data_IF_433274028211
#
_entry.id   IF_433274028211
#
_cell.length_a   1.000
_cell.length_b   1.000
_cell.length_c   1.000
_cell.angle_alpha   90.00
_cell.angle_beta   90.00
_cell.angle_gamma   90.00
#
_symmetry.space_group_name_H-M   'P 1'
#
loop_
_entity.id
_entity.type
_entity.pdbx_description
1 polymer ?
#
# COMPACT_ATOMS: atom_id res chain seq x y z
N UNK A 1 10.23 -39.93 45.81
CA UNK A 1 9.14 -41.25 45.50
C UNK A 1 7.72 -41.09 45.94
N UNK A 2 6.55 -41.30 45.20
CA UNK A 2 6.39 -42.11 43.99
C UNK A 2 5.55 -41.39 43.52
N UNK A 3 5.39 -41.67 41.99
CA UNK A 3 4.34 -40.88 41.10
C UNK A 3 2.91 -41.36 41.74
N UNK A 4 2.11 -40.39 40.97
CA UNK A 4 0.48 -40.89 40.06
C UNK A 4 -0.58 -41.03 40.31
N UNK A 5 -1.77 -40.16 40.06
CA UNK A 5 -3.03 -40.76 39.20
C UNK A 5 -3.45 -41.15 40.34
N UNK A 6 -4.92 -40.32 39.71
CA UNK A 6 -6.33 -40.43 40.08
C UNK A 6 -7.01 -39.78 40.43
N UNK A 7 -7.26 -38.74 39.27
CA UNK A 7 -8.57 -37.61 39.34
C UNK A 7 -8.96 -37.02 37.70
N UNK A 8 -8.22 -37.74 36.88
CA UNK A 8 -7.99 -37.10 35.83
C UNK A 8 -9.61 -37.65 34.94
N UNK A 9 -10.68 -38.80 35.70
CA UNK A 9 -11.69 -38.99 34.81
C UNK A 9 -13.25 -38.92 35.69
N UNK A 10 -12.87 -37.66 36.76
CA UNK A 10 -14.47 -37.42 37.48
C UNK A 10 -14.93 -36.00 36.25
N UNK A 11 -14.63 -35.35 35.38
CA UNK A 11 -15.17 -34.29 35.69
C UNK A 11 -15.43 -34.06 33.56
N UNK A 12 -15.67 -35.38 33.29
CA UNK A 12 -15.94 -35.27 32.24
C UNK A 12 -17.21 -35.22 31.33
N UNK A 13 -18.24 -35.04 32.39
CA UNK A 13 -20.03 -35.87 32.19
C UNK A 13 -20.90 -34.76 32.70
N UNK A 14 -20.34 -33.76 32.97
CA UNK A 14 -21.16 -32.64 33.81
C UNK A 14 -21.17 -31.47 32.87
N UNK A 15 -20.83 -30.89 31.88
CA UNK A 15 -20.16 -30.04 31.10
C UNK A 15 -21.21 -30.23 29.69
N UNK A 16 -22.86 -30.59 29.85
CA UNK A 16 -23.71 -30.39 28.72
C UNK A 16 -25.14 -29.79 28.52
N UNK A 17 -25.45 -28.81 29.34
CA UNK A 17 -26.40 -28.43 30.04
C UNK A 17 -26.26 -26.98 31.08
N UNK A 18 -24.97 -26.20 30.72
CA UNK A 18 -24.69 -25.30 31.13
C UNK A 18 -24.61 -23.48 30.21
N UNK A 19 -25.68 -22.73 30.39
CA UNK A 19 -25.66 -21.32 29.13
C UNK A 19 -24.20 -20.96 29.33
N UNK A 20 -23.90 -20.48 27.99
CA UNK A 20 -22.08 -20.21 27.55
C UNK A 20 -21.95 -19.15 28.31
N UNK A 21 -23.35 -18.10 29.23
CA UNK A 21 -22.68 -17.10 30.20
C UNK A 21 -21.99 -17.57 31.65
N UNK A 22 -22.18 -18.58 32.10
CA UNK A 22 -21.61 -19.28 33.09
C UNK A 22 -20.35 -19.75 33.08
N UNK A 23 -19.80 -20.62 31.72
CA UNK A 23 -18.78 -21.00 31.59
C UNK A 23 -17.03 -20.06 32.35
N UNK A 24 -17.76 -18.56 32.50
CA UNK A 24 -16.40 -17.74 32.62
C UNK A 24 -16.06 -17.82 33.70
N UNK A 25 -16.64 -18.32 34.87
CA UNK A 25 -17.05 -18.34 36.77
C UNK A 25 -16.27 -19.31 37.54
N UNK A 26 -15.89 -20.37 36.68
CA UNK A 26 -14.95 -21.31 37.44
C UNK A 26 -13.72 -21.36 36.58
N UNK A 27 -13.11 -20.69 35.96
CA UNK A 27 -11.54 -20.36 35.75
C UNK A 27 -10.81 -20.28 37.49
N UNK A 28 -9.71 -20.60 37.85
CA UNK A 28 -9.29 -20.28 38.96
C UNK A 28 -8.22 -19.22 38.87
N UNK A 29 -8.29 -18.41 39.92
CA UNK A 29 -7.33 -16.55 39.59
C UNK A 29 -6.00 -17.37 39.69
N UNK A 30 -4.89 -17.18 38.68
CA UNK A 30 -3.89 -16.89 38.78
C UNK A 30 -3.16 -15.64 38.17
N UNK A 31 -2.79 -14.62 39.68
CA UNK A 31 -2.17 -13.66 39.09
C UNK A 31 -3.18 -12.09 38.79
N UNK A 32 -3.92 -11.44 39.24
CA UNK A 32 -4.28 -10.44 39.03
C UNK A 32 -2.79 -9.14 38.58
N UNK A 33 -3.33 -8.55 37.47
CA UNK A 33 -2.48 -7.45 37.45
C UNK A 33 -3.80 -6.25 36.90
N UNK A 34 -4.30 -5.70 38.13
CA UNK A 34 -5.05 -4.42 38.54
C UNK A 34 -5.94 -4.56 37.39
N UNK A 35 -6.88 -4.74 37.92
CA UNK A 35 -8.80 -3.65 37.46
C UNK A 35 -8.71 -3.44 35.90
N UNK A 36 -9.36 -4.35 35.33
CA UNK A 36 -10.37 -4.16 34.39
C UNK A 36 -11.18 -2.93 34.16
N UNK A 37 -10.87 -1.48 33.47
CA UNK A 37 -11.80 -0.89 33.06
C UNK A 37 -12.24 -1.65 31.86
N UNK A 38 -13.60 -1.21 32.02
CA UNK A 38 -14.04 -1.45 30.50
C UNK A 38 -13.40 -0.59 29.48
N UNK A 39 -12.37 -1.06 28.64
CA UNK A 39 -11.33 -0.50 28.03
C UNK A 39 -12.00 0.09 26.65
N UNK A 40 -12.62 1.52 26.45
CA UNK A 40 -12.79 1.77 25.04
C UNK A 40 -11.61 1.35 24.30
N UNK A 41 -10.44 0.64 24.29
CA UNK A 41 -9.22 0.20 23.61
C UNK A 41 -9.96 -0.27 21.96
N UNK A 42 -8.67 0.50 21.49
CA UNK A 42 -9.10 0.06 19.83
C UNK A 42 -7.69 -0.34 18.55
N UNK A 43 -6.73 -0.85 19.74
CA UNK A 43 -5.06 -0.66 19.11
C UNK A 43 -4.17 -0.53 20.48
N UNK A 44 -3.15 -0.72 19.98
CA UNK A 44 -1.69 -0.81 21.04
C UNK A 44 -2.03 0.28 22.25
N UNK A 45 -1.97 1.37 22.02
CA UNK A 45 -2.64 2.63 23.27
C UNK A 45 -3.84 3.26 22.57
N UNK A 46 -4.08 2.75 21.80
CA UNK A 46 -5.69 3.59 21.32
C UNK A 46 -6.94 3.37 21.90
N UNK A 47 -7.35 4.53 22.28
CA UNK A 47 -8.86 4.90 22.77
C UNK A 47 -9.61 5.46 21.72
N UNK A 48 -11.23 4.92 22.03
CA UNK A 48 -12.05 5.42 21.31
C UNK A 48 -13.04 5.96 22.57
N UNK A 49 -14.17 7.33 22.03
CA UNK A 49 -15.53 7.26 22.45
C UNK A 49 -16.66 8.06 21.28
N UNK A 50 -17.52 7.81 21.11
CA UNK A 50 -18.64 7.96 20.85
C UNK A 50 -19.43 9.41 21.21
N UNK A 51 -19.20 10.34 20.87
CA UNK A 51 -20.15 11.70 21.26
C UNK A 51 -21.00 12.39 20.21
N UNK A 52 -22.32 12.08 20.41
CA UNK A 52 -23.16 12.44 18.96
C UNK A 52 -23.19 11.53 18.21
N UNK A 53 -23.03 12.01 17.20
CA UNK A 53 -22.59 11.41 15.85
C UNK A 53 -21.30 11.30 15.29
N UNK A 54 -20.07 11.39 16.40
CA UNK A 54 -18.79 12.01 16.43
C UNK A 54 -18.21 10.87 17.23
N UNK A 55 -17.10 10.14 16.00
CA UNK A 55 -16.18 9.07 16.48
C UNK A 55 -15.11 9.97 16.66
N UNK A 56 -14.43 9.68 18.15
CA UNK A 56 -12.93 9.92 18.58
C UNK A 56 -12.32 8.54 18.62
N UNK A 57 -11.05 8.46 17.73
CA UNK A 57 -9.99 7.92 18.55
C UNK A 57 -8.87 8.37 18.48
N UNK A 58 -8.13 8.36 19.84
CA UNK A 58 -7.13 8.80 20.39
C UNK A 58 -6.04 8.24 21.20
N UNK A 59 -4.91 8.53 20.84
CA UNK A 59 -3.72 7.56 21.99
C UNK A 59 -2.48 7.49 21.17
N UNK A 60 -1.69 6.84 21.07
CA UNK A 60 -0.52 6.24 20.26
C UNK A 60 -0.73 4.39 19.35
N UNK A 61 -0.28 4.51 18.25
CA UNK A 61 0.48 3.45 17.83
C UNK A 61 -0.89 2.73 17.00
N UNK A 62 -0.94 1.48 16.63
CA UNK A 62 -0.95 0.95 15.50
C UNK A 62 -2.86 0.70 15.82
N UNK A 63 -4.07 0.61 15.09
CA UNK A 63 -5.22 0.33 15.47
C UNK A 63 -5.48 -1.37 14.88
N UNK A 64 -6.20 -1.62 15.78
CA UNK A 64 -6.71 -3.06 15.52
C UNK A 64 -7.30 -3.27 14.05
N UNK A 65 -6.76 -4.70 13.43
CA UNK A 65 -7.42 -5.28 12.54
C UNK A 65 -8.71 -6.00 13.02
N UNK A 66 -10.03 -5.75 12.35
CA UNK A 66 -11.20 -6.43 13.00
C UNK A 66 -11.60 -7.22 11.54
N UNK A 67 -12.68 -8.21 12.37
CA UNK A 67 -13.09 -9.24 11.39
C UNK A 67 -14.45 -9.58 11.85
N UNK A 68 -15.39 -10.28 10.73
CA UNK A 68 -16.62 -10.52 11.38
C UNK A 68 -16.76 -11.24 12.51
N UNK A 69 -15.86 -12.13 13.11
CA UNK A 69 -15.95 -12.49 14.62
C UNK A 69 -15.38 -11.62 15.49
N UNK A 70 -14.49 -10.64 15.18
CA UNK A 70 -14.23 -9.48 16.50
C UNK A 70 -14.64 -8.13 15.68
N UNK A 71 -15.63 -7.86 15.61
CA UNK A 71 -15.96 -6.17 14.66
C UNK A 71 -15.30 -5.20 15.71
N UNK A 72 -15.02 -4.03 14.89
CA UNK A 72 -14.88 -2.57 15.96
C UNK A 72 -15.60 -2.67 17.12
N UNK A 73 -15.36 -2.16 17.77
CA UNK A 73 -15.97 -1.72 19.25
C UNK A 73 -17.79 -0.89 19.05
N UNK A 74 -17.27 -0.16 18.15
CA UNK A 74 -18.39 1.14 17.60
C UNK A 74 -19.28 0.44 16.45
N UNK A 75 -18.87 -0.86 16.19
CA UNK A 75 -19.76 -1.34 14.83
C UNK A 75 -21.72 -1.85 15.20
N UNK A 76 -22.03 -1.75 16.80
CA UNK A 76 -23.35 -1.40 16.86
C UNK A 76 -23.94 -0.13 16.66
N UNK A 77 -22.87 0.99 16.42
CA UNK A 77 -23.59 2.53 16.53
C UNK A 77 -23.58 2.78 15.05
N UNK A 78 -22.63 1.75 14.27
CA UNK A 78 -22.21 2.52 12.57
C UNK A 78 -23.11 3.33 12.19
N UNK A 79 -24.48 2.80 12.09
CA UNK A 79 -25.83 3.66 11.49
C UNK A 79 -25.69 4.71 11.77
N UNK A 80 -25.73 5.43 12.78
CA UNK A 80 -25.18 6.61 13.65
C UNK A 80 -24.00 7.55 13.38
N UNK A 81 -23.08 6.73 13.06
CA UNK A 81 -21.33 7.70 13.01
C UNK A 81 -21.86 8.39 11.78
N UNK A 82 -21.74 9.88 11.90
CA UNK A 82 -21.55 10.68 10.71
C UNK A 82 -20.05 11.56 10.31
N UNK A 83 -19.45 11.00 11.78
CA UNK A 83 -17.98 11.84 11.55
C UNK A 83 -16.90 10.75 12.16
N UNK A 84 -15.53 10.97 11.85
CA UNK A 84 -14.43 10.51 12.73
C UNK A 84 -13.01 10.95 12.46
N UNK A 85 -12.84 11.24 13.90
CA UNK A 85 -11.89 12.32 13.96
C UNK A 85 -10.65 11.12 14.99
N UNK A 86 -9.94 11.09 13.87
CA UNK A 86 -8.57 10.11 14.43
C UNK A 86 -7.09 11.02 14.98
N UNK A 87 -6.58 10.59 16.50
CA UNK A 87 -5.63 11.27 16.89
C UNK A 87 -4.10 10.18 16.88
N UNK A 88 -3.23 10.19 16.65
CA UNK A 88 -1.88 9.50 17.05
C UNK A 88 -1.71 7.75 16.58
N UNK A 89 -2.96 7.57 16.11
CA UNK A 89 -2.99 6.21 15.41
C UNK A 89 -1.69 6.56 13.91
N UNK A 90 -0.94 5.54 14.12
CA UNK A 90 0.11 5.04 13.04
C UNK A 90 -0.86 4.71 11.70
N UNK A 91 -1.57 3.45 12.23
CA UNK A 91 -2.48 2.81 10.86
C UNK A 91 -4.06 3.10 11.13
N UNK A 92 -4.89 3.13 9.95
CA UNK A 92 -6.12 2.26 9.93
C UNK A 92 -6.57 0.86 9.77
N UNK A 93 -6.92 0.03 11.34
CA UNK A 93 -7.36 -1.13 10.90
C UNK A 93 -7.82 -2.09 10.20
N UNK A 94 -8.00 -3.36 9.68
CA UNK A 94 -9.11 -4.15 8.87
C UNK A 94 -10.01 -3.75 9.41
N UNK A 95 -11.22 -3.46 8.77
CA UNK A 95 -12.80 -3.37 8.47
C UNK A 95 -12.97 -2.18 9.64
N UNK A 96 -12.14 -1.21 10.60
CA UNK A 96 -12.35 -0.48 11.21
C UNK A 96 -13.74 0.49 11.33
N UNK A 97 -14.13 1.29 10.01
CA UNK A 97 -15.00 1.77 9.38
C UNK A 97 -16.18 1.33 8.43
N UNK A 98 -15.71 -0.18 8.17
CA UNK A 98 -16.80 -0.46 7.50
C UNK A 98 -18.55 -0.66 7.55
N UNK A 99 -19.18 0.04 6.70
CA UNK A 99 -20.47 -0.36 6.85
C UNK A 99 -20.89 1.09 7.61
N UNK A 100 -19.89 1.90 8.04
CA UNK A 100 -20.61 3.43 8.43
C UNK A 100 -21.13 4.02 7.30
N UNK A 101 -22.27 3.50 7.24
CA UNK A 101 -23.07 4.25 5.96
C UNK A 101 -23.53 5.62 6.02
N UNK A 102 -23.38 6.10 7.20
CA UNK A 102 -23.90 7.81 7.44
C UNK A 102 -22.39 8.41 7.43
N UNK A 103 -21.39 7.81 7.30
CA UNK A 103 -19.93 8.53 7.60
C UNK A 103 -19.87 9.60 6.54
N UNK A 104 -20.06 11.23 6.26
CA UNK A 104 -19.55 12.12 6.11
C UNK A 104 -18.40 12.78 5.71
N UNK A 105 -17.90 12.72 6.73
CA UNK A 105 -16.45 12.97 7.21
C UNK A 105 -15.65 12.86 8.04
N UNK A 106 -13.98 12.48 7.23
CA UNK A 106 -13.29 11.44 8.36
C UNK A 106 -11.44 12.33 7.96
N UNK A 107 -11.60 12.85 9.87
CA UNK A 107 -10.23 13.46 10.01
C UNK A 107 -8.91 12.59 10.37
N UNK A 108 -8.01 12.23 9.78
CA UNK A 108 -7.17 11.46 9.25
C UNK A 108 -5.69 12.32 10.17
N UNK A 109 -5.30 12.19 10.82
CA UNK A 109 -3.73 12.64 11.58
C UNK A 109 -3.00 12.46 10.67
N UNK A 110 -1.92 13.11 10.44
CA UNK A 110 -0.46 12.95 9.70
C UNK A 110 0.40 12.06 10.71
N UNK A 111 0.74 11.32 9.61
CA UNK A 111 1.68 9.91 10.17
C UNK A 111 0.78 8.56 10.13
N UNK A 112 -0.02 8.54 9.76
CA UNK A 112 -1.06 6.94 9.27
C UNK A 112 -0.29 6.61 7.98
N UNK A 113 0.60 5.32 7.98
CA UNK A 113 1.48 4.74 7.23
C UNK A 113 0.42 3.87 6.36
N UNK A 114 -0.59 3.23 6.29
CA UNK A 114 -1.07 2.30 5.78
C UNK A 114 -2.64 2.50 6.23
N UNK A 115 -3.11 2.27 4.97
CA UNK A 115 -5.31 1.73 5.39
C UNK A 115 -5.17 -0.49 5.27
N UNK A 116 -6.07 -0.16 6.28
CA UNK A 116 -6.05 -1.62 6.22
C UNK A 116 -7.15 -2.17 5.37
N UNK A 117 -7.03 -3.52 5.01
CA UNK A 117 -8.23 -4.45 4.30
C UNK A 117 -9.34 -3.62 5.10
N UNK A 118 -10.53 -3.56 3.86
CA UNK A 118 -11.65 -3.17 3.88
C UNK A 118 -12.04 -1.93 5.04
N UNK A 119 -11.24 -1.07 5.25
CA UNK A 119 -11.09 0.17 6.68
C UNK A 119 -12.13 1.04 6.46
N UNK A 120 -12.48 1.28 5.08
CA UNK A 120 -13.97 2.04 4.52
C UNK A 120 -14.60 1.59 3.92
N UNK A 121 -14.84 0.26 3.49
CA UNK A 121 -15.86 -0.50 2.81
C UNK A 121 -17.18 -0.30 3.45
N UNK A 122 -18.18 -0.12 2.22
CA UNK A 122 -19.68 0.42 2.66
C UNK A 122 -19.48 1.65 3.02
N UNK A 123 -18.84 2.55 3.43
CA UNK A 123 -19.40 3.89 3.57
C UNK A 123 -20.08 5.02 2.14
N UNK A 124 -20.95 4.71 2.19
CA UNK A 124 -21.72 5.06 1.14
C UNK A 124 -22.39 6.31 1.00
N UNK A 125 -22.06 7.04 2.05
CA UNK A 125 -22.36 8.76 2.34
C UNK A 125 -20.67 9.63 2.12
N UNK A 126 -20.00 8.55 2.12
CA UNK A 126 -18.42 9.21 1.81
C UNK A 126 -18.13 9.99 0.78
N UNK A 127 -18.12 11.40 0.43
CA UNK A 127 -18.38 11.86 -0.67
C UNK A 127 -16.57 12.30 -1.31
N UNK A 128 -15.71 12.11 -0.14
CA UNK A 128 -14.50 12.81 -0.35
C UNK A 128 -13.72 12.61 0.69
N UNK A 129 -12.53 11.81 0.96
CA UNK A 129 -11.54 11.81 1.94
C UNK A 129 -10.08 12.70 1.59
N UNK A 130 -9.71 12.86 2.36
CA UNK A 130 -8.19 13.62 2.46
C UNK A 130 -7.09 12.60 2.76
N UNK A 131 -6.58 11.93 2.05
CA UNK A 131 -5.40 11.27 2.74
C UNK A 131 -3.67 11.28 3.27
N UNK A 132 -3.60 11.38 4.49
CA UNK A 132 -2.60 11.63 4.93
C UNK A 132 -0.99 11.64 3.57
N UNK A 133 0.01 12.35 3.50
CA UNK A 133 0.92 12.58 2.72
C UNK A 133 2.00 11.40 2.86
N UNK A 134 1.92 10.19 4.05
CA UNK A 134 2.60 9.53 4.67
C UNK A 134 2.03 7.90 4.33
N UNK A 135 0.81 8.22 4.12
CA UNK A 135 0.60 6.66 3.38
C UNK A 135 1.23 6.34 2.57
N UNK A 136 1.87 4.75 2.69
CA UNK A 136 2.39 3.64 1.88
C UNK A 136 1.92 2.87 1.25
N UNK A 137 0.44 2.30 1.95
CA UNK A 137 -0.49 1.08 0.92
C UNK A 137 -1.78 1.66 1.73
N UNK A 138 -2.59 1.36 0.62
CA UNK A 138 -4.13 0.60 0.34
C UNK A 138 -4.30 -0.04 0.40
N UNK A 139 -4.70 -0.75 1.42
CA UNK A 139 -5.30 -2.41 1.28
C UNK A 139 -6.47 -3.08 0.60
N UNK A 140 -6.64 -4.05 0.35
CA UNK A 140 -7.59 -5.19 -0.58
C UNK A 140 -9.03 -4.18 0.35
N UNK A 141 -10.00 -4.36 -0.46
CA UNK A 141 -11.37 -3.29 -0.35
C UNK A 141 -11.43 -2.45 0.55
N UNK A 142 -10.55 -1.73 0.51
CA UNK A 142 -10.41 -0.08 1.48
C UNK A 142 -11.21 0.60 1.65
N UNK A 143 -12.05 0.81 -0.05
CA UNK A 143 -12.92 1.26 -0.08
C UNK A 143 -13.96 0.65 -1.26
N UNK A 144 -13.90 -0.65 -0.65
CA UNK A 144 -15.08 -1.24 -1.84
C UNK A 144 -16.87 -0.84 -1.02
N UNK A 145 -17.47 -0.50 -2.80
CA UNK A 145 -18.68 -0.03 -2.17
C UNK A 145 -18.85 1.04 -1.76
N UNK A 146 -17.81 2.70 -1.56
CA UNK A 146 -17.98 3.94 -1.26
C UNK A 146 -18.94 4.42 -2.24
N UNK A 147 -20.29 4.29 -3.07
CA UNK A 147 -20.89 4.04 -3.82
C UNK A 147 -21.00 5.99 -4.15
N UNK A 148 -20.56 6.53 -2.67
CA UNK A 148 -20.88 8.28 -2.50
C UNK A 148 -19.02 8.99 -3.30
N UNK A 149 -18.38 8.30 -2.89
CA UNK A 149 -17.08 8.82 -3.38
C UNK A 149 -16.66 9.38 -5.00
N UNK A 150 -16.71 10.37 -4.67
CA UNK A 150 -16.53 11.05 -6.55
C UNK A 150 -15.06 11.53 -6.91
N UNK A 151 -14.31 11.79 -6.06
CA UNK A 151 -12.87 12.16 -6.07
C UNK A 151 -12.21 11.57 -5.24
N UNK A 152 -11.24 11.42 -5.20
CA UNK A 152 -10.07 10.83 -3.98
C UNK A 152 -8.51 11.33 -5.24
N UNK A 153 -7.39 11.24 -4.56
CA UNK A 153 -6.17 12.13 -4.68
C UNK A 153 -5.29 11.25 -3.80
N UNK A 154 -4.68 10.06 -4.77
CA UNK A 154 -3.82 9.02 -3.68
C UNK A 154 -2.62 9.91 -3.56
N UNK A 155 -1.64 10.33 -2.06
CA UNK A 155 -0.65 10.68 -1.71
C UNK A 155 0.75 10.38 -2.65
N UNK A 156 1.65 11.13 -3.10
CA UNK A 156 2.94 10.92 -3.51
C UNK A 156 3.67 9.49 -2.80
N UNK A 157 3.47 8.98 -1.44
CA UNK A 157 4.28 8.15 -0.38
C UNK A 157 3.91 6.71 -0.80
N UNK A 158 2.24 6.69 -1.57
CA UNK A 158 1.42 5.15 -2.38
C UNK A 158 2.53 4.43 -3.03
N UNK A 159 3.23 3.38 -2.48
CA UNK A 159 3.56 2.58 -3.27
C UNK A 159 2.62 1.24 -4.12
N UNK A 160 1.39 0.97 -3.66
CA UNK A 160 0.40 -0.13 -3.63
C UNK A 160 -1.36 0.33 -3.45
N UNK A 161 -1.94 -0.32 -4.09
CA UNK A 161 -3.49 -0.10 -4.45
C UNK A 161 -3.51 -1.38 -4.19
N UNK A 162 -4.66 -2.02 -2.84
CA UNK A 162 -4.84 -3.63 -3.21
C UNK A 162 -6.24 -3.84 -4.06
N UNK A 163 -6.26 -5.39 -4.29
CA UNK A 163 -7.46 -5.86 -4.81
C UNK A 163 -8.85 -5.00 -4.28
N UNK A 164 -9.42 -4.93 -5.45
CA UNK A 164 -10.97 -4.18 -5.27
C UNK A 164 -11.14 -2.99 -4.15
N UNK A 165 -10.04 -2.29 -4.12
CA UNK A 165 -9.74 -1.40 -3.07
C UNK A 165 -10.93 0.27 -2.94
N UNK A 166 -11.50 0.00 -4.30
CA UNK A 166 -12.02 1.08 -5.30
C UNK A 166 -13.55 0.71 -5.88
N UNK A 167 -13.65 -0.91 -5.73
CA UNK A 167 -14.47 -1.73 -6.61
C UNK A 167 -15.74 -1.34 -6.23
N UNK A 168 -16.70 -1.09 -6.96
CA UNK A 168 -17.78 -0.66 -6.97
C UNK A 168 -18.39 1.00 -6.27
N UNK A 169 -17.36 1.62 -6.87
CA UNK A 169 -17.06 3.25 -6.34
C UNK A 169 -17.97 3.91 -7.44
N UNK A 170 -19.24 3.93 -7.58
CA UNK A 170 -19.83 3.86 -8.80
C UNK A 170 -20.21 5.79 -9.11
N UNK A 171 -19.89 6.51 -8.03
CA UNK A 171 -19.55 7.86 -8.40
C UNK A 171 -18.47 8.26 -8.12
N UNK A 172 -17.22 7.42 -8.38
CA UNK A 172 -16.33 8.11 -8.74
C UNK A 172 -15.97 8.01 -9.92
N UNK A 173 -16.05 9.67 -10.36
CA UNK A 173 -15.13 10.44 -11.43
C UNK A 173 -13.79 10.52 -12.00
N UNK A 174 -13.00 10.78 -10.70
CA UNK A 174 -11.56 10.89 -10.92
C UNK A 174 -10.79 10.38 -9.79
N UNK A 175 -9.72 9.75 -9.78
CA UNK A 175 -8.42 9.93 -8.84
C UNK A 175 -7.21 10.31 -9.55
N UNK A 176 -6.67 10.55 -8.79
CA UNK A 176 -5.21 11.03 -8.80
C UNK A 176 -4.78 10.31 -8.69
N UNK A 177 -3.51 9.56 -8.91
CA UNK A 177 -2.42 8.65 -9.43
C UNK A 177 -1.17 8.99 -9.15
N UNK A 178 0.01 9.11 -8.31
CA UNK A 178 1.20 9.57 -8.25
C UNK A 178 2.02 8.50 -9.27
N UNK A 179 3.37 8.81 -9.22
CA UNK A 179 4.11 7.95 -10.04
C UNK A 179 4.78 7.32 -8.93
N UNK A 180 4.52 6.82 -7.83
CA UNK A 180 5.28 6.41 -6.58
C UNK A 180 4.37 5.11 -6.43
N UNK A 181 3.38 5.18 -7.37
CA UNK A 181 2.36 3.62 -7.42
C UNK A 181 3.59 2.59 -8.06
N UNK A 182 3.60 1.79 -7.45
CA UNK A 182 4.57 0.54 -8.51
C UNK A 182 3.23 -0.63 -8.43
N UNK A 183 2.60 -0.33 -7.98
CA UNK A 183 1.06 -1.82 -8.03
C UNK A 183 -0.36 -1.16 -8.02
N UNK A 184 -1.02 -1.80 -8.89
CA UNK A 184 -2.38 -1.30 -8.76
C UNK A 184 -2.82 -2.63 -9.31
N UNK A 185 -3.86 -3.64 -8.21
CA UNK A 185 -4.20 -4.98 -8.67
C UNK A 185 -5.84 -4.33 -9.50
N UNK A 186 -5.87 -5.78 -10.46
CA UNK A 186 -6.79 -5.71 -11.63
C UNK A 186 -7.79 -5.13 -11.19
N UNK A 187 -8.75 -5.58 -9.91
CA UNK A 187 -10.30 -5.40 -9.59
C UNK A 187 -9.79 -4.32 -8.89
N UNK A 188 -9.27 -3.07 -8.95
CA UNK A 188 -9.43 -1.96 -7.94
C UNK A 188 -10.12 -0.85 -8.30
N UNK A 189 -10.75 -0.43 -9.97
CA UNK A 189 -11.25 0.00 -9.75
C UNK A 189 -12.33 -0.64 -10.83
N UNK A 190 -12.78 -1.62 -11.05
CA UNK A 190 -14.03 -2.36 -11.45
C UNK A 190 -14.82 -2.21 -10.86
N UNK A 191 -15.96 -1.81 -12.03
CA UNK A 191 -17.81 -0.98 -11.61
C UNK A 191 -17.48 0.58 -11.33
N UNK A 192 -16.05 1.64 -11.17
CA UNK A 192 -16.00 2.97 -11.12
C UNK A 192 -16.37 3.21 -13.01
N UNK A 193 -17.51 2.94 -13.55
CA UNK A 193 -18.12 3.54 -14.59
C UNK A 193 -17.78 4.69 -15.49
N UNK A 194 -17.95 5.72 -14.25
CA UNK A 194 -17.54 7.31 -14.78
C UNK A 194 -15.59 7.98 -14.41
N UNK A 195 -15.30 6.89 -14.01
CA UNK A 195 -13.97 6.86 -13.80
C UNK A 195 -12.76 7.67 -14.85
N UNK A 196 -12.24 8.49 -14.44
CA UNK A 196 -11.17 9.11 -15.02
C UNK A 196 -10.02 9.03 -14.39
N UNK A 197 -9.39 8.19 -14.80
CA UNK A 197 -7.80 8.14 -14.07
C UNK A 197 -6.64 9.10 -14.20
N UNK A 198 -6.47 10.07 -13.54
CA UNK A 198 -5.05 11.18 -13.75
C UNK A 198 -3.82 10.87 -13.22
N UNK A 199 -2.50 11.14 -13.66
CA UNK A 199 -1.27 10.16 -14.03
C UNK A 199 -0.30 10.90 -14.52
N UNK A 200 1.12 10.52 -14.53
CA UNK A 200 1.84 11.08 -14.88
C UNK A 200 1.79 9.66 -16.77
N UNK A 201 2.88 10.55 -17.60
CA UNK A 201 2.82 9.20 -18.55
C UNK A 201 4.33 8.73 -18.43
N UNK A 202 3.95 7.17 -18.91
CA UNK A 202 4.75 6.49 -18.15
C UNK A 202 4.97 5.41 -16.91
N UNK A 203 3.97 6.05 -16.08
CA UNK A 203 3.38 5.55 -14.69
C UNK A 203 2.65 4.53 -14.78
N UNK A 204 3.21 3.44 -13.77
CA UNK A 204 1.80 2.20 -13.65
C UNK A 204 -0.04 2.90 -13.62
N UNK A 205 0.16 4.18 -13.28
CA UNK A 205 -1.07 4.57 -13.34
C UNK A 205 -1.76 4.47 -14.88
N UNK A 206 -1.33 5.02 -15.77
CA UNK A 206 -1.08 4.86 -17.06
C UNK A 206 -0.83 3.52 -17.84
N UNK A 207 -0.28 2.45 -17.36
CA UNK A 207 -0.26 0.99 -17.57
C UNK A 207 -1.83 0.39 -17.37
N UNK A 208 -1.72 0.53 -16.02
CA UNK A 208 -3.42 0.15 -15.55
C UNK A 208 -4.53 0.73 -16.02
N UNK A 209 -4.74 1.90 -16.24
CA UNK A 209 -6.19 2.54 -17.14
C UNK A 209 -5.92 1.92 -18.38
N UNK A 210 -4.87 1.57 -19.16
CA UNK A 210 -4.96 1.26 -20.17
C UNK A 210 -5.80 -0.67 -20.40
N UNK A 211 -5.07 -1.21 -19.76
CA UNK A 211 -5.10 -2.73 -19.69
C UNK A 211 -6.68 -2.65 -18.84
N UNK A 212 -7.14 -1.41 -18.30
CA UNK A 212 -8.63 -2.21 -17.38
C UNK A 212 -9.46 -0.98 -18.34
N UNK A 213 -9.18 -0.33 -19.69
CA UNK A 213 -9.93 0.53 -20.13
C UNK A 213 -10.67 1.43 -19.60
N UNK A 214 -9.83 2.32 -18.75
CA UNK A 214 -10.08 3.47 -17.90
C UNK A 214 -10.08 4.43 -18.69
N UNK A 215 -10.37 5.53 -19.03
CA UNK A 215 -9.69 7.09 -19.37
C UNK A 215 -8.76 7.57 -18.63
N UNK A 216 -7.91 7.73 -19.28
CA UNK A 216 -6.33 8.37 -18.79
C UNK A 216 -6.18 9.78 -19.05
N UNK A 217 -6.10 10.29 -17.89
CA UNK A 217 -5.20 11.62 -18.20
C UNK A 217 -3.74 11.93 -18.15
N UNK A 218 -3.23 12.84 -18.81
CA UNK A 218 -1.72 13.15 -17.99
C UNK A 218 -1.43 14.23 -17.63
N UNK A 219 -1.22 14.36 -16.17
CA UNK A 219 -0.69 15.60 -15.39
C UNK A 219 0.69 15.69 -15.98
N UNK A 220 1.22 15.02 -17.06
CA UNK A 220 3.05 15.53 -17.57
C UNK A 220 3.71 13.87 -17.65
N UNK A 221 5.16 14.42 -17.95
CA UNK A 221 6.04 12.69 -18.06
C UNK A 221 6.79 12.97 -16.69
N UNK A 222 6.47 11.42 -16.28
CA UNK A 222 7.52 10.99 -15.02
C UNK A 222 9.31 11.79 -15.63
N UNK A 223 9.61 12.50 -15.37
CA UNK A 223 10.97 12.84 -15.28
C UNK A 223 11.89 12.20 -14.52
N UNK A 224 12.76 11.53 -15.30
CA UNK A 224 13.86 10.01 -14.49
C UNK A 224 14.70 10.79 -13.53
N UNK A 225 14.66 12.06 -13.45
CA UNK A 225 15.56 13.17 -12.54
C UNK A 225 14.70 14.17 -11.51
N UNK A 226 13.41 13.68 -11.24
CA UNK A 226 12.92 14.53 -10.08
C UNK A 226 11.46 13.56 -9.48
N UNK A 227 12.32 13.19 -8.39
CA UNK A 227 11.72 13.17 -7.01
C UNK A 227 11.01 14.30 -6.28
N UNK A 228 9.79 14.76 -7.20
CA UNK A 228 9.45 16.02 -6.78
C UNK A 228 8.21 15.69 -5.98
N UNK A 229 8.41 15.68 -4.56
CA UNK A 229 7.88 16.00 -3.40
C UNK A 229 6.73 17.62 -4.04
N UNK A 230 5.92 17.16 -4.43
CA UNK A 230 4.66 18.17 -4.75
C UNK A 230 4.09 18.43 -3.52
N UNK A 231 4.32 18.81 -2.49
CA UNK A 231 4.09 19.45 -1.11
C UNK A 231 2.60 20.56 -1.87
N UNK A 232 1.42 20.26 -2.50
CA UNK A 232 0.42 21.15 -2.78
C UNK A 232 -0.06 21.92 -0.91
N UNK A 233 0.72 22.88 -0.58
CA UNK A 233 -0.29 23.54 0.64
C UNK A 233 -1.41 24.91 -0.25
N UNK A 234 -2.29 24.02 0.22
CA UNK A 234 -3.68 24.72 0.15
C UNK A 234 -3.41 25.95 1.26
N UNK A 235 -3.20 27.16 0.47
CA UNK A 235 -3.06 28.23 1.20
C UNK A 235 -4.58 29.08 1.74
N UNK A 236 -5.11 28.62 2.57
CA UNK A 236 -6.46 29.75 3.42
C UNK A 236 -6.25 31.25 3.15
N UNK A 237 -6.47 31.85 2.48
CA UNK A 237 -6.54 33.06 2.62
C UNK A 237 -7.72 33.55 3.90
N UNK A 238 -7.06 33.78 4.43
CA UNK A 238 -7.51 34.95 5.72
C UNK A 238 -7.14 36.39 5.16
N UNK A 239 -8.07 36.69 5.07
CA UNK A 239 -8.30 38.30 5.20
C UNK A 239 -7.85 38.95 6.18
N UNK A 240 -6.70 39.52 6.43
CA UNK A 240 -6.26 40.63 7.53
C UNK A 240 -6.33 42.01 7.03
N UNK A 241 -7.10 42.53 7.18
CA UNK A 241 -6.82 44.11 6.95
C UNK A 241 -5.81 45.01 7.97
N UNK A 242 -4.47 45.20 7.50
CA UNK A 242 -3.57 45.94 7.90
C UNK A 242 -3.29 47.08 7.07
N UNK A 243 -3.77 48.12 7.90
CA UNK A 243 -3.24 49.31 7.33
C UNK A 243 -2.01 49.55 7.40
N UNK A 244 -1.83 50.29 6.36
CA UNK A 244 -0.44 51.11 6.15
C UNK A 244 -0.14 52.46 6.33
N UNK A 245 1.36 52.64 7.14
CA UNK A 245 1.18 53.94 7.30
C UNK A 245 2.89 54.63 6.19
N UNK A 246 2.75 55.02 5.56
CA UNK A 246 3.75 55.07 4.52
C UNK A 246 5.15 56.14 5.23
N UNK A 247 6.08 55.37 5.27
CA UNK A 247 7.53 56.64 5.57
C UNK A 247 8.71 56.07 4.72
N UNK A 248 8.62 57.27 3.31
CA UNK A 248 9.77 56.65 2.33
C UNK A 248 11.32 56.99 2.77
N UNK A 249 12.21 56.29 2.73
CA UNK A 249 13.42 56.53 2.10
C UNK A 249 14.09 55.61 1.11
N UNK A 250 14.90 55.95 -0.12
CA UNK A 250 15.24 55.68 -1.08
C UNK A 250 16.48 54.69 -0.48
N UNK A 251 17.00 53.88 -1.10
CA UNK A 251 18.78 54.05 -1.86
C UNK A 251 18.59 52.64 -2.19
N UNK A 252 18.93 52.44 -3.43
CA UNK A 252 19.22 50.96 -4.59
C UNK A 252 20.81 50.97 -4.34
N UNK A 253 20.90 49.66 -4.28
CA UNK A 253 22.52 49.25 -3.85
C UNK A 253 22.42 47.82 -4.34
N UNK A 254 22.57 47.81 -5.95
CA UNK A 254 23.12 46.31 -6.71
C UNK A 254 24.32 46.07 -5.99
N UNK A 255 24.69 44.66 -5.67
CA UNK A 255 25.39 43.79 -5.04
C UNK A 255 25.70 42.04 -6.21
N UNK A 256 26.48 42.38 -6.69
CA UNK A 256 26.79 41.51 -7.31
C UNK A 256 27.71 40.47 -6.61
N UNK A 257 27.59 38.98 -6.69
CA UNK A 257 28.34 38.17 -5.91
C UNK A 257 28.65 37.26 -6.57
N UNK A 258 29.99 36.66 -7.46
CA UNK A 258 30.37 35.76 -7.84
C UNK A 258 30.88 35.05 -7.29
N UNK A 259 30.40 33.29 -6.84
CA UNK A 259 30.64 32.25 -5.86
C UNK A 259 31.33 31.09 -6.50
N UNK A 260 32.64 31.21 -6.94
CA UNK A 260 33.63 30.03 -6.94
C UNK A 260 33.21 29.11 -5.83
N UNK A 261 33.12 27.79 -6.39
CA UNK A 261 33.43 26.67 -5.47
C UNK A 261 33.82 25.17 -6.09
N UNK A 262 34.60 24.96 -5.46
CA UNK A 262 35.41 23.91 -5.70
C UNK A 262 35.14 22.43 -5.62
N UNK A 263 35.04 21.42 -6.12
CA UNK A 263 34.86 20.33 -6.09
C UNK A 263 35.78 19.00 -5.19
N UNK A 264 35.28 18.75 -4.61
CA UNK A 264 35.77 17.75 -3.25
C UNK A 264 36.20 16.57 -3.70
N UNK A 265 37.53 15.91 -4.20
CA UNK A 265 37.60 14.65 -5.23
C UNK A 265 38.37 13.63 -4.17
N UNK A 266 37.61 12.87 -4.39
CA UNK A 266 38.21 11.50 -2.89
C UNK A 266 38.18 9.94 -3.75
N UNK A 267 38.90 9.07 -3.59
CA UNK A 267 39.93 8.42 -3.96
C UNK A 267 38.84 6.73 -4.25
N UNK A 268 38.75 5.77 -5.33
CA UNK A 268 38.61 4.48 -5.65
C UNK A 268 40.27 3.78 -5.16
N UNK A 269 39.76 2.21 -4.85
CA UNK A 269 40.95 1.70 -5.43
C UNK A 269 40.65 0.50 -5.79
N UNK A 270 40.95 -0.74 -6.62
CA UNK A 270 41.29 -0.58 -8.11
C UNK A 270 40.50 -1.89 -8.69
N UNK A 271 40.29 -2.04 -9.88
CA UNK A 271 39.35 -3.43 -11.07
C UNK A 271 40.84 -4.29 -10.91
N UNK A 272 39.96 -5.21 -11.42
CA UNK A 272 39.78 -6.36 -11.52
C UNK A 272 39.14 -6.73 -13.27
N UNK A 273 40.14 -7.19 -13.84
CA UNK A 273 39.59 -7.18 -16.05
C UNK A 273 39.58 -8.64 -15.70
N UNK A 274 38.41 -9.15 -16.87
CA UNK A 274 38.76 -9.65 -18.34
C UNK A 274 37.34 -10.63 -18.60
N UNK A 275 36.69 -10.58 -19.76
CA UNK A 275 36.89 -10.57 -20.67
C UNK A 275 36.21 -10.01 -22.25
N UNK A 276 36.39 -9.64 -22.68
CA UNK A 276 35.82 -8.94 -24.23
C UNK A 276 35.40 -10.50 -25.17
N UNK A 277 34.05 -9.90 -25.41
CA UNK A 277 33.81 -10.32 -26.88
C UNK A 277 32.20 -9.58 -27.69
N UNK A 278 33.19 -9.06 -28.54
CA UNK A 278 31.85 -8.49 -29.65
C UNK A 278 30.66 -9.28 -30.53
N UNK A 279 29.90 -9.46 -29.75
CA UNK A 279 28.52 -9.75 -30.99
C UNK A 279 27.71 -9.84 -29.56
N UNK A 280 26.55 -9.05 -30.49
CA UNK A 280 25.18 -9.12 -29.89
C UNK A 280 24.27 -10.30 -29.71
N UNK A 281 24.73 -10.39 -28.49
CA UNK A 281 23.57 -12.20 -27.99
C UNK A 281 23.11 -11.34 -26.38
N UNK A 282 21.69 -11.28 -26.85
CA UNK A 282 21.27 -10.63 -25.42
C UNK A 282 21.32 -11.74 -24.23
N UNK A 283 21.84 -11.21 -23.25
CA UNK A 283 22.19 -12.29 -21.82
C UNK A 283 20.81 -12.86 -21.46
N UNK A 284 21.03 -13.95 -21.56
CA UNK A 284 19.84 -15.32 -21.14
C UNK A 284 19.67 -15.10 -19.60
N UNK A 285 18.25 -14.94 -19.39
CA UNK A 285 18.01 -14.66 -17.90
C UNK A 285 17.97 -13.43 -17.30
N UNK A 286 18.16 -12.18 -18.11
CA UNK A 286 17.67 -10.89 -17.56
C UNK A 286 16.58 -10.24 -18.96
N UNK A 287 15.40 -10.37 -18.18
CA UNK A 287 14.45 -10.58 -19.30
C UNK A 287 14.29 -9.07 -19.36
N UNK A 288 14.45 -8.18 -18.22
CA UNK A 288 14.14 -6.74 -18.15
C UNK A 288 15.42 -5.88 -18.67
N UNK A 289 16.37 -6.62 -19.34
CA UNK A 289 17.44 -5.57 -19.78
C UNK A 289 18.25 -4.68 -18.57
N UNK A 290 18.12 -4.99 -17.62
CA UNK A 290 18.28 -4.18 -16.36
C UNK A 290 20.07 -4.29 -16.11
N UNK A 291 20.98 -5.57 -16.43
CA UNK A 291 21.73 -6.19 -16.86
C UNK A 291 22.18 -7.08 -15.26
N UNK A 292 21.08 -7.36 -14.47
CA UNK A 292 21.31 -8.14 -13.67
C UNK A 292 19.95 -9.36 -14.09
N UNK A 293 20.64 -10.34 -13.60
CA UNK A 293 19.53 -11.98 -13.01
C UNK A 293 18.62 -11.93 -11.84
N UNK A 294 17.90 -11.73 -12.04
CA UNK A 294 16.96 -11.52 -10.66
C UNK A 294 15.70 -11.90 -10.84
N UNK A 295 15.06 -12.02 -9.28
CA UNK A 295 13.59 -12.75 -8.93
C UNK A 295 12.21 -12.11 -9.95
N UNK A 296 12.80 -10.12 -10.55
CA UNK A 296 11.57 -10.08 -11.30
C UNK A 296 11.84 -10.27 -12.86
N UNK A 297 13.10 -11.02 -13.09
CA UNK A 297 13.27 -11.46 -14.36
C UNK A 297 12.44 -12.87 -14.35
N UNK A 298 12.32 -14.01 -13.74
CA UNK A 298 11.78 -15.17 -13.38
C UNK A 298 10.24 -14.38 -13.10
N UNK A 299 9.60 -13.15 -12.72
CA UNK A 299 8.10 -13.09 -12.68
C UNK A 299 7.52 -12.73 -14.13
N UNK A 300 8.60 -11.71 -14.90
CA UNK A 300 7.95 -11.49 -16.17
C UNK A 300 8.03 -12.84 -17.08
N UNK A 301 8.64 -14.30 -16.49
CA UNK A 301 8.39 -15.22 -17.28
C UNK A 301 7.31 -16.38 -17.05
N UNK A 302 7.01 -16.45 -15.97
CA UNK A 302 5.64 -16.42 -15.41
C UNK A 302 4.52 -15.71 -15.82
N UNK A 303 4.78 -14.49 -15.68
CA UNK A 303 3.73 -13.81 -16.35
C UNK A 303 3.12 -13.80 -17.81
N UNK A 304 4.42 -14.36 -18.64
CA UNK A 304 4.59 -14.87 -19.78
C UNK A 304 3.78 -15.97 -20.74
N UNK A 305 4.21 -16.84 -19.87
CA UNK A 305 3.78 -18.42 -19.95
C UNK A 305 2.10 -18.39 -19.71
N UNK A 306 1.90 -17.46 -18.17
CA UNK A 306 0.30 -17.57 -18.20
C UNK A 306 -0.48 -16.63 -19.30
N UNK A 307 0.08 -15.66 -19.74
CA UNK A 307 -0.57 -15.29 -21.60
C UNK A 307 -0.54 -16.15 -22.38
N UNK A 308 0.16 -16.87 -22.32
CA UNK A 308 0.40 -18.20 -23.74
C UNK A 308 -1.09 -18.61 -23.70
N UNK A 309 -1.51 -19.15 -22.81
CA UNK A 309 -2.40 -20.09 -22.45
C UNK A 309 -4.00 -19.02 -22.82
N UNK A 310 -3.54 -17.80 -23.07
CA UNK A 310 -4.88 -16.72 -23.72
C UNK A 310 -4.49 -16.13 -24.89
N UNK A 311 -3.57 -16.98 -25.64
CA UNK A 311 -2.97 -16.21 -27.26
C UNK A 311 -2.08 -14.99 -26.50
N UNK A 312 -2.12 -14.46 -25.91
CA UNK A 312 -1.57 -13.14 -25.96
C UNK A 312 0.17 -13.14 -25.46
N UNK A 313 0.79 -12.98 -26.84
CA UNK A 313 2.07 -13.09 -27.52
C UNK A 313 2.81 -11.72 -27.27
N UNK A 314 1.55 -10.50 -27.06
CA UNK A 314 2.18 -8.84 -26.54
C UNK A 314 3.25 -9.01 -25.48
N UNK A 315 3.16 -9.79 -24.43
CA UNK A 315 3.33 -9.33 -23.19
C UNK A 315 5.35 -9.19 -23.30
N UNK A 316 6.05 -10.04 -24.26
CA UNK A 316 7.84 -9.85 -24.38
C UNK A 316 7.46 -9.50 -25.27
N UNK A 317 8.78 -8.74 -26.13
CA UNK A 317 9.23 -8.25 -27.31
C UNK A 317 9.79 -9.94 -27.42
N UNK A 318 10.50 -9.70 -29.17
CA UNK A 318 11.06 -10.96 -29.97
C UNK A 318 12.63 -10.55 -28.99
N UNK A 319 13.01 -10.17 -28.72
CA UNK A 319 14.28 -10.79 -27.80
C UNK A 319 14.54 -10.79 -26.34
N UNK A 320 12.93 -10.07 -25.78
CA UNK A 320 12.78 -10.90 -24.41
C UNK A 320 12.61 -12.45 -24.56
N UNK A 321 11.75 -12.89 -25.47
CA UNK A 321 11.33 -13.66 -25.51
C UNK A 321 12.60 -14.92 -25.59
N UNK A 322 13.38 -14.11 -26.27
CA UNK A 322 14.86 -14.94 -26.72
C UNK A 322 15.54 -15.14 -25.25
N UNK A 323 15.36 -14.56 -24.46
CA UNK A 323 16.41 -14.58 -22.87
C UNK A 323 15.64 -15.10 -22.29
N UNK A 324 14.18 -15.21 -22.15
CA UNK A 324 12.89 -15.70 -21.48
C UNK A 324 12.80 -17.58 -22.05
N UNK A 325 13.36 -17.64 -22.46
CA UNK A 325 13.50 -19.43 -23.23
C UNK A 325 15.41 -20.13 -22.65
N UNK A 326 14.98 -20.61 -21.13
CA UNK A 326 16.22 -20.73 -20.28
C UNK A 326 17.59 -21.59 -20.82
N UNK A 327 15.95 -22.81 -21.20
CA UNK A 327 16.55 -24.26 -21.66
C UNK A 327 16.53 -24.11 -23.03
N UNK A 328 16.62 -23.55 -23.79
CA UNK A 328 16.58 -23.75 -24.76
C UNK A 328 15.48 -24.50 -25.95
N UNK A 329 14.40 -24.93 -25.11
CA UNK A 329 13.42 -25.83 -25.78
C UNK A 329 12.80 -25.82 -26.79
N UNK A 330 12.41 -24.08 -26.76
CA UNK A 330 11.50 -23.12 -27.80
C UNK A 330 10.11 -23.02 -27.20
N UNK A 331 9.99 -23.27 -25.50
CA UNK A 331 8.69 -22.76 -24.82
C UNK A 331 9.11 -21.88 -23.56
N UNK A 332 8.09 -20.82 -23.47
CA UNK A 332 8.15 -20.43 -22.58
C UNK A 332 7.39 -20.73 -20.95
N UNK A 333 8.04 -21.10 -20.02
CA UNK A 333 7.46 -21.74 -19.54
C UNK A 333 7.87 -21.54 -17.69
N UNK A 334 7.20 -22.50 -16.91
CA UNK A 334 7.20 -22.06 -15.69
C UNK A 334 8.61 -22.92 -15.05
N UNK A 335 9.35 -23.88 -15.79
CA UNK A 335 10.89 -24.55 -15.87
C UNK A 335 11.75 -23.43 -16.27
N UNK A 336 11.49 -22.46 -17.12
CA UNK A 336 12.32 -21.33 -17.16
C UNK A 336 12.33 -20.21 -16.21
N UNK A 337 11.44 -20.38 -15.26
CA UNK A 337 11.24 -19.37 -14.35
C UNK A 337 11.94 -19.78 -13.27
N UNK A 338 11.75 -21.42 -12.83
CA UNK A 338 12.26 -22.51 -11.78
C UNK A 338 13.94 -22.23 -12.21
N UNK A 339 14.48 -22.36 -12.79
CA UNK A 339 15.95 -21.59 -13.39
C UNK A 339 16.67 -20.64 -12.74
N UNK A 340 15.50 -19.39 -12.95
CA UNK A 340 16.34 -18.19 -12.92
C UNK A 340 16.20 -18.26 -11.14
N UNK A 341 15.18 -18.33 -10.85
CA UNK A 341 14.42 -18.78 -8.92
C UNK A 341 16.22 -19.18 -8.40
N UNK A 342 16.48 -20.53 -9.10
CA UNK A 342 17.26 -21.57 -8.34
C UNK A 342 18.75 -20.74 -8.69
N UNK A 343 19.09 -19.96 -10.04
CA UNK A 343 20.41 -19.53 -10.03
C UNK A 343 20.62 -18.23 -8.88
N UNK A 344 19.52 -17.38 -8.99
CA UNK A 344 19.11 -16.36 -7.98
C UNK A 344 19.79 -17.09 -6.60
N UNK A 345 18.86 -18.15 -6.01
CA UNK A 345 19.31 -18.98 -4.99
C UNK A 345 20.89 -19.15 -4.54
N UNK A 346 21.65 -19.75 -5.55
CA UNK A 346 22.58 -20.40 -5.72
C UNK A 346 23.88 -19.20 -5.38
N UNK A 347 23.49 -17.72 -6.04
CA UNK A 347 24.49 -16.77 -5.86
C UNK A 347 24.22 -16.14 -4.48
N UNK A 348 22.95 -16.25 -3.96
CA UNK A 348 22.69 -15.87 -2.45
C UNK A 348 23.11 -16.62 -1.59
N UNK A 349 23.61 -18.10 -1.56
CA UNK A 349 24.33 -18.90 -1.04
C UNK A 349 25.87 -18.66 -1.42
N UNK A 350 26.18 -17.70 -2.01
CA UNK A 350 27.60 -18.09 -2.28
C UNK A 350 28.17 -18.88 -3.55
N UNK A 351 27.60 -19.31 -4.07
CA UNK A 351 28.02 -20.26 -4.83
C UNK A 351 27.99 -20.13 -6.22
N UNK A 352 28.98 -20.49 -6.98
CA UNK A 352 28.86 -20.72 -8.46
C UNK A 352 27.92 -21.44 -9.83
N UNK A 353 26.80 -21.17 -9.98
CA UNK A 353 26.75 -21.47 -10.71
C UNK A 353 27.17 -21.86 -12.14
N UNK A 354 27.71 -20.71 -12.57
CA UNK A 354 28.47 -21.17 -14.04
C UNK A 354 27.60 -20.04 -15.03
N UNK A 355 26.20 -20.15 -14.61
CA UNK A 355 25.21 -19.53 -15.65
C UNK A 355 23.88 -20.02 -15.50
N UNK A 356 22.24 -18.63 -16.13
CA UNK A 356 21.49 -19.70 -16.11
C UNK A 356 20.82 -20.94 -15.91
N UNK A 357 21.09 -21.08 -17.16
CA UNK A 357 20.78 -22.45 -18.11
C UNK A 357 21.62 -23.65 -17.36
N UNK A 358 22.60 -23.65 -16.57
CA UNK A 358 23.09 -24.99 -15.68
C UNK A 358 22.63 -24.50 -14.08
N UNK A 359 21.77 -23.59 -13.91
CA UNK A 359 20.96 -23.88 -12.37
C UNK A 359 19.94 -24.51 -12.30
#
# INVERSE_FOLDING_TARGET
MKLRNWMAVGLAAALLVVPVEERYRLMPQATQLTAAAADNSCGDNLTWSLSGSTLYISGSGKMTDYASYEPSPWYDSRDSIQSVSVSGATTIGAAAFANCTKLTSVNLPNGITSLGAASFSGCTALTGLSLPSTIKTIGKSAFYKCSGLQSLTIPDGVTSIGDFAFYKCTALTSVTIPASVSSIALDSFSNCSKLTIYGYTGSYAETYASNARITFRALGTVDPQQTTTTTTTTTTTTTTTTTTTTTTTSSTTTTSTTTTTTVPQTTAPPIQTTTTTNSAQPELGDINGDGTISVADAILVLQCSARQLVGDWSYLDWQQRQRADIDSNGTIDVNDACKILRYCAMIMAGQDPGGVSNA
#
